data_IF_584080604044
#
_entry.id   IF_584080604044
#
_cell.length_a   1.000
_cell.length_b   1.000
_cell.length_c   1.000
_cell.angle_alpha   90.00
_cell.angle_beta   90.00
_cell.angle_gamma   90.00
#
_symmetry.space_group_name_H-M   'P 1'
#
loop_
_entity.id
_entity.type
_entity.pdbx_description
1 polymer ?
#
# COMPACT_ATOMS: atom_id res chain seq x y z
N UNK A 1 0.50 25.19 3.73
CA UNK A 1 -0.32 24.21 4.40
C UNK A 1 -1.51 25.19 5.02
N UNK A 2 -1.14 25.76 5.91
CA UNK A 2 -2.12 26.92 6.43
C UNK A 2 -3.15 27.26 5.97
N UNK A 3 -2.95 28.03 5.18
CA UNK A 3 -4.03 28.56 3.96
C UNK A 3 -4.90 27.72 3.19
N UNK A 4 -4.25 26.81 3.02
CA UNK A 4 -5.13 25.83 2.33
C UNK A 4 -6.08 24.97 3.47
N UNK A 5 -5.84 24.34 4.32
CA UNK A 5 -6.13 23.84 5.88
C UNK A 5 -7.50 24.83 5.95
N UNK A 6 -7.11 25.76 6.63
CA UNK A 6 -8.34 26.99 6.74
C UNK A 6 -9.03 27.50 6.14
N UNK A 7 -8.87 27.55 4.92
CA UNK A 7 -9.68 28.08 3.78
C UNK A 7 -10.86 27.06 3.65
N UNK A 8 -10.68 25.68 3.62
CA UNK A 8 -11.22 24.53 3.96
C UNK A 8 -11.92 23.83 5.18
N UNK A 9 -11.37 24.68 6.34
CA UNK A 9 -11.72 24.30 7.56
C UNK A 9 -11.14 22.89 7.30
N UNK A 10 -10.34 22.38 6.65
CA UNK A 10 -9.60 21.17 6.90
C UNK A 10 -10.68 20.08 6.07
N UNK A 11 -11.39 20.38 5.64
CA UNK A 11 -12.79 19.35 4.69
C UNK A 11 -12.72 19.40 3.37
N UNK A 12 -12.70 18.20 2.60
CA UNK A 12 -13.09 18.42 1.26
C UNK A 12 -14.64 17.61 1.30
N UNK A 13 -15.18 18.84 0.40
CA UNK A 13 -16.50 18.53 0.02
C UNK A 13 -16.65 17.50 -1.07
N UNK A 14 -16.87 16.29 -0.69
CA UNK A 14 -17.24 14.56 -1.47
C UNK A 14 -18.55 14.99 -2.13
N UNK A 15 -18.52 14.56 -3.60
CA UNK A 15 -19.99 14.37 -4.14
C UNK A 15 -20.53 12.97 -3.59
N UNK A 16 -22.28 12.79 -3.77
CA UNK A 16 -22.75 11.74 -3.39
C UNK A 16 -22.09 10.35 -3.77
N UNK A 17 -21.25 11.16 -5.51
CA UNK A 17 -20.87 9.53 -6.11
C UNK A 17 -19.51 9.01 -5.38
N UNK A 18 -18.44 10.24 -5.18
CA UNK A 18 -17.43 9.82 -4.27
C UNK A 18 -17.79 9.02 -3.04
N UNK A 19 -18.70 9.33 -2.29
CA UNK A 19 -18.92 9.01 -1.18
C UNK A 19 -19.15 7.40 -1.44
N UNK A 20 -20.38 7.28 -2.16
CA UNK A 20 -20.47 5.78 -2.44
C UNK A 20 -19.41 4.86 -3.03
N UNK A 21 -18.51 5.92 -3.76
CA UNK A 21 -17.67 4.66 -4.48
C UNK A 21 -16.56 4.59 -3.01
N UNK A 22 -16.22 5.61 -1.69
CA UNK A 22 -15.58 5.39 -0.73
C UNK A 22 -15.95 4.25 0.32
N UNK A 23 -17.33 4.28 -0.21
CA UNK A 23 -18.18 3.12 1.04
C UNK A 23 -18.22 1.73 0.05
N UNK A 24 -18.29 1.61 -0.94
CA UNK A 24 -17.96 0.34 -1.86
C UNK A 24 -16.51 0.05 -1.85
N UNK A 25 -15.62 0.90 -1.88
CA UNK A 25 -14.32 0.76 -1.35
C UNK A 25 -13.61 -0.29 -0.16
N UNK A 26 -14.36 0.19 1.06
CA UNK A 26 -14.18 -0.13 1.92
C UNK A 26 -15.13 -1.33 2.23
N UNK A 27 -16.50 -1.76 1.47
CA UNK A 27 -17.10 -2.91 1.49
C UNK A 27 -16.16 -4.10 0.97
N UNK A 28 -15.43 -3.69 0.17
CA UNK A 28 -14.76 -4.51 -0.77
C UNK A 28 -13.86 -5.02 0.23
N UNK A 29 -13.01 -4.30 0.45
CA UNK A 29 -11.82 -4.60 1.47
C UNK A 29 -12.59 -5.26 2.25
N UNK A 30 -13.28 -5.01 3.22
CA UNK A 30 -13.39 -5.90 4.50
C UNK A 30 -14.18 -7.13 4.01
N UNK A 31 -14.84 -7.08 2.83
CA UNK A 31 -15.41 -8.29 2.54
C UNK A 31 -14.98 -9.77 1.65
N UNK A 32 -13.57 -9.19 1.25
CA UNK A 32 -12.37 -9.73 0.91
C UNK A 32 -11.91 -10.45 2.06
N UNK A 33 -11.53 -9.44 3.32
CA UNK A 33 -11.11 -10.59 4.28
C UNK A 33 -12.03 -11.41 4.98
N UNK A 34 -13.15 -11.15 5.31
CA UNK A 34 -13.98 -12.01 5.76
C UNK A 34 -13.99 -13.15 4.96
N UNK A 35 -13.91 -13.23 3.43
CA UNK A 35 -14.00 -14.44 2.64
C UNK A 35 -12.88 -15.50 2.82
N UNK A 36 -11.42 -14.54 2.96
CA UNK A 36 -10.45 -15.09 2.93
C UNK A 36 -10.58 -16.28 4.11
N UNK A 37 -11.05 -15.07 5.28
CA UNK A 37 -11.02 -16.03 6.83
C UNK A 37 -11.63 -17.37 6.85
N UNK A 38 -13.02 -17.50 6.16
CA UNK A 38 -13.66 -18.27 6.00
C UNK A 38 -13.33 -19.34 4.99
N UNK A 39 -12.45 -18.94 4.25
CA UNK A 39 -12.10 -20.28 3.48
C UNK A 39 -11.06 -20.97 3.09
N UNK A 40 -10.35 -19.88 4.01
CA UNK A 40 -9.06 -20.63 4.50
C UNK A 40 -8.44 -20.34 5.88
N UNK A 41 -9.05 -20.90 6.54
CA UNK A 41 -8.86 -21.14 7.98
C UNK A 41 -7.99 -22.02 8.52
N UNK A 42 -6.99 -20.67 9.36
CA UNK A 42 -5.43 -21.36 9.98
C UNK A 42 -4.63 -20.50 9.07
N UNK A 43 -4.82 -20.29 7.77
CA UNK A 43 -3.88 -19.50 6.84
C UNK A 43 -3.53 -18.21 7.41
N UNK A 44 -2.33 -17.69 7.49
CA UNK A 44 -1.90 -16.35 7.99
C UNK A 44 -2.14 -15.44 6.37
N UNK A 45 -2.51 -14.27 6.83
CA UNK A 45 -2.71 -13.45 5.71
C UNK A 45 -2.71 -11.84 6.24
N UNK A 46 -2.38 -11.55 7.33
CA UNK A 46 -2.03 -10.32 7.75
C UNK A 46 -3.29 -9.10 7.67
N UNK A 47 -4.23 -9.99 7.61
CA UNK A 47 -5.61 -8.82 7.50
C UNK A 47 -5.45 -7.52 7.90
N UNK A 48 -6.40 -6.94 7.08
CA UNK A 48 -6.51 -5.39 6.77
C UNK A 48 -7.52 -4.81 7.90
N UNK A 49 -8.15 -5.58 8.08
CA UNK A 49 -9.16 -5.65 9.03
C UNK A 49 -9.08 -4.49 10.13
N UNK A 50 -9.83 -3.39 10.20
CA UNK A 50 -9.12 -2.00 11.42
C UNK A 50 -8.45 -0.82 10.45
N UNK A 51 -8.34 -1.17 9.72
CA UNK A 51 -7.75 -0.12 8.67
C UNK A 51 -7.80 -0.01 6.98
N UNK A 52 -8.73 -0.21 6.80
CA UNK A 52 -9.61 -0.59 5.41
C UNK A 52 -9.88 0.73 4.46
N UNK A 53 -9.60 1.59 5.27
CA UNK A 53 -9.56 3.20 4.82
C UNK A 53 -7.82 3.16 3.78
N UNK A 54 -7.18 2.78 4.37
CA UNK A 54 -5.59 2.29 3.36
C UNK A 54 -6.36 2.17 2.00
N UNK A 55 -7.20 1.16 1.59
CA UNK A 55 -7.71 1.34 0.20
C UNK A 55 -8.12 2.14 -0.99
N UNK A 56 -9.34 3.31 -0.02
CA UNK A 56 -9.74 4.45 -0.68
C UNK A 56 -8.27 5.47 -0.67
N UNK A 57 -7.57 5.45 0.53
CA UNK A 57 -5.95 6.66 0.22
C UNK A 57 -5.66 5.83 -1.01
N UNK A 58 -5.44 5.02 -1.02
CA UNK A 58 -4.10 4.53 -2.21
C UNK A 58 -5.10 4.93 -3.76
N UNK A 59 -6.87 4.90 -3.70
CA UNK A 59 -7.31 4.60 -4.95
C UNK A 59 -7.19 6.68 -4.93
N UNK A 60 -7.70 7.55 -4.04
CA UNK A 60 -7.01 8.96 -3.61
C UNK A 60 -5.29 8.86 -4.55
N UNK A 61 -4.50 8.31 -3.93
CA UNK A 61 -3.02 8.59 -4.54
C UNK A 61 -2.99 8.02 -5.87
N UNK A 62 -3.43 7.56 -6.48
CA UNK A 62 -3.22 7.15 -7.65
C UNK A 62 -4.12 8.24 -8.45
N UNK A 63 -5.48 8.50 -8.58
CA UNK A 63 -6.05 9.19 -9.40
C UNK A 63 -5.30 10.68 -9.18
N UNK A 64 -5.34 11.17 -7.84
CA UNK A 64 -4.73 12.75 -7.89
C UNK A 64 -3.56 13.16 -8.51
N UNK A 65 -2.31 12.11 -7.93
CA UNK A 65 -0.95 11.60 -8.65
C UNK A 65 -1.50 11.47 -10.18
N UNK A 66 -2.22 11.01 -10.52
CA UNK A 66 -2.37 10.91 -12.28
C UNK A 66 -2.64 12.51 -12.77
N UNK A 67 -3.33 12.79 -11.86
CA UNK A 67 -3.83 14.27 -12.20
C UNK A 67 -3.01 15.86 -12.17
N UNK A 68 -1.76 15.23 -11.12
CA UNK A 68 -0.57 15.95 -11.36
C UNK A 68 0.37 15.68 -12.74
N UNK A 69 0.13 14.67 -13.46
CA UNK A 69 1.51 14.48 -14.51
C UNK A 69 1.94 12.92 -13.99
N UNK A 70 1.65 12.57 -13.16
CA UNK A 70 2.74 10.96 -12.63
C UNK A 70 2.45 9.83 -13.66
N UNK A 71 3.24 8.79 -14.61
CA UNK A 71 2.88 8.24 -15.30
C UNK A 71 2.96 7.18 -14.36
N UNK A 72 4.54 6.44 -13.27
CA UNK A 72 4.53 5.74 -12.54
C UNK A 72 4.35 5.85 -11.25
N UNK A 73 4.13 4.77 -10.31
CA UNK A 73 4.37 4.68 -9.11
C UNK A 73 4.63 3.82 -8.41
N UNK A 74 5.72 3.67 -7.80
CA UNK A 74 6.64 2.55 -7.40
C UNK A 74 6.51 2.51 -5.72
N UNK A 75 5.65 1.44 -5.11
CA UNK A 75 5.05 1.26 -4.00
C UNK A 75 5.99 0.14 -3.29
N UNK A 76 6.23 0.36 -2.31
CA UNK A 76 6.96 -0.54 -1.10
C UNK A 76 5.98 -0.74 -0.16
N UNK A 77 5.54 -2.28 0.71
CA UNK A 77 4.95 -2.00 1.54
C UNK A 77 5.18 -3.46 2.78
N UNK A 78 4.64 -3.46 3.38
CA UNK A 78 4.87 -4.58 4.35
C UNK A 78 3.69 -5.99 3.99
N UNK A 79 3.84 -6.55 4.99
CA UNK A 79 2.16 -7.64 5.39
C UNK A 79 1.07 -7.46 5.44
N UNK A 80 0.77 -6.28 6.12
CA UNK A 80 0.01 -5.56 6.56
C UNK A 80 -1.06 -5.23 5.50
N UNK A 81 -2.74 -6.01 5.31
CA UNK A 81 -3.08 -5.63 4.20
C UNK A 81 -2.93 -6.15 2.68
N UNK A 82 -1.68 -6.43 2.75
CA UNK A 82 -0.87 -6.35 1.40
C UNK A 82 -1.60 -7.44 0.12
N UNK A 83 -2.13 -8.61 0.34
CA UNK A 83 -3.23 -9.34 -0.33
C UNK A 83 -4.64 -8.40 -1.08
N UNK A 84 -4.82 -7.21 0.19
CA UNK A 84 -6.26 -6.39 -0.17
C UNK A 84 -5.45 -5.28 -1.04
N UNK A 85 -4.83 -4.90 -1.04
CA UNK A 85 -3.86 -3.93 -2.09
C UNK A 85 -3.66 -4.47 -3.28
N UNK A 86 -3.05 -5.90 -3.18
CA UNK A 86 -2.46 -6.60 -4.54
C UNK A 86 -3.89 -6.89 -5.39
N UNK A 87 -5.56 -7.25 -4.57
CA UNK A 87 -6.52 -7.05 -5.40
C UNK A 87 -7.08 -5.86 -5.99
N UNK A 88 -7.49 -5.13 -4.96
CA UNK A 88 -7.86 -3.87 -4.98
C UNK A 88 -7.43 -2.74 -5.38
N UNK A 89 -6.46 -2.78 -5.59
CA UNK A 89 -5.25 -1.48 -6.21
C UNK A 89 -4.59 -1.49 -7.20
N UNK A 90 -3.85 -3.24 -7.26
CA UNK A 90 -3.13 -3.25 -8.32
C UNK A 90 -3.81 -4.42 -9.39
N UNK A 91 -5.38 -4.52 -9.04
CA UNK A 91 -6.23 -5.41 -9.95
C UNK A 91 -5.65 -7.22 -9.76
N UNK A 92 -4.92 -7.24 -9.15
CA UNK A 92 -4.68 -8.71 -8.99
C UNK A 92 -5.90 -9.73 -9.29
N UNK A 93 -6.25 -10.54 -10.01
CA UNK A 93 -7.35 -11.58 -10.19
C UNK A 93 -7.80 -12.23 -8.83
N UNK A 94 -8.53 -12.49 -8.46
CA UNK A 94 -9.03 -12.80 -6.91
C UNK A 94 -8.24 -14.52 -7.33
N UNK A 95 -8.59 -15.32 -8.26
CA UNK A 95 -8.29 -16.83 -8.74
C UNK A 95 -7.02 -16.80 -8.62
N UNK A 96 -6.02 -16.00 -8.78
CA UNK A 96 -4.65 -16.17 -9.11
C UNK A 96 -4.12 -15.77 -7.16
N UNK A 97 -4.89 -14.92 -6.87
CA UNK A 97 -4.64 -14.82 -5.28
C UNK A 97 -4.78 -16.09 -4.49
N UNK A 98 -6.14 -16.51 -4.93
CA UNK A 98 -6.94 -17.95 -4.17
C UNK A 98 -5.69 -18.95 -4.30
N UNK A 99 -5.25 -19.55 -5.69
CA UNK A 99 -4.12 -19.96 -6.00
C UNK A 99 -2.85 -20.49 -5.05
N UNK A 100 -2.45 -19.26 -4.35
CA UNK A 100 -1.05 -19.12 -3.54
C UNK A 100 -1.58 -19.68 -2.26
N UNK A 101 -2.69 -19.77 -2.35
CA UNK A 101 -3.05 -19.68 -0.82
C UNK A 101 -3.58 -21.45 -0.83
N UNK A 102 -4.12 -22.08 -2.16
CA UNK A 102 -4.25 -23.58 -2.21
C UNK A 102 -3.43 -24.52 -2.46
N UNK A 103 -2.07 -23.47 -3.54
CA UNK A 103 -0.78 -24.58 -4.16
C UNK A 103 0.64 -24.17 -3.55
N UNK A 104 0.58 -23.22 -2.78
CA UNK A 104 2.28 -22.40 -2.62
C UNK A 104 2.61 -21.69 -3.98
N UNK A 105 3.63 -21.05 -3.76
CA UNK A 105 4.51 -20.92 -4.80
C UNK A 105 5.24 -22.46 -5.72
N UNK A 106 4.12 -21.77 -7.26
CA UNK A 106 3.92 -23.13 -7.72
C UNK A 106 5.83 -22.51 -8.32
N UNK A 107 6.91 -23.56 -8.12
CA UNK A 107 7.81 -23.53 -9.54
C UNK A 107 8.29 -23.64 -10.34
N UNK A 108 7.29 -23.11 -11.26
CA UNK A 108 6.89 -22.63 -12.65
C UNK A 108 8.41 -21.80 -12.91
N UNK A 109 8.54 -21.06 -11.96
CA UNK A 109 9.32 -19.67 -12.25
C UNK A 109 10.64 -19.65 -11.33
N UNK A 110 11.69 -19.32 -12.01
CA UNK A 110 12.94 -19.70 -11.83
C UNK A 110 13.51 -18.98 -10.30
N UNK A 111 13.72 -19.63 -9.53
CA UNK A 111 13.97 -19.52 -7.65
C UNK A 111 13.25 -20.59 -7.23
N UNK A 112 13.68 -20.08 -5.59
CA UNK A 112 12.84 -21.50 -4.57
C UNK A 112 11.50 -20.73 -4.40
N UNK A 113 11.11 -20.22 -4.74
CA UNK A 113 9.81 -18.88 -4.68
C UNK A 113 9.88 -17.98 -2.90
N UNK A 114 8.81 -17.81 -2.77
CA UNK A 114 8.62 -17.01 -1.51
C UNK A 114 6.88 -16.83 -1.31
N UNK A 115 7.23 -16.21 0.35
CA UNK A 115 5.45 -16.48 0.72
C UNK A 115 4.58 -15.27 0.32
N UNK A 116 3.46 -16.03 0.10
CA UNK A 116 2.38 -14.92 -0.83
C UNK A 116 2.53 -13.56 -0.71
N UNK A 117 2.47 -13.33 0.90
CA UNK A 117 2.93 -11.49 1.28
C UNK A 117 4.04 -11.34 0.85
N UNK A 118 4.98 -11.60 0.14
CA UNK A 118 6.28 -11.09 -0.33
C UNK A 118 5.96 -10.42 -1.91
N UNK A 119 5.36 -11.70 -2.75
CA UNK A 119 5.70 -11.07 -3.72
C UNK A 119 5.09 -9.62 -4.61
N UNK A 120 5.93 -9.08 -5.44
CA UNK A 120 5.80 -7.80 -6.12
C UNK A 120 4.55 -8.54 -6.80
N UNK A 121 4.29 -6.86 -7.53
CA UNK A 121 3.35 -7.19 -9.07
C UNK A 121 3.63 -6.14 -9.87
N UNK A 122 3.22 -5.92 -10.97
CA UNK A 122 2.98 -4.82 -11.97
C UNK A 122 1.90 -4.86 -12.77
N UNK A 123 1.27 -3.35 -12.48
CA UNK A 123 -0.14 -3.49 -13.05
C UNK A 123 -0.47 -2.09 -13.89
N UNK A 124 -0.57 -2.23 -15.03
CA UNK A 124 -1.39 -0.90 -15.88
C UNK A 124 -2.44 -0.51 -15.66
N UNK A 125 -2.73 0.70 -15.30
CA UNK A 125 -4.13 1.17 -14.85
C UNK A 125 -4.78 2.22 -15.67
N UNK A 126 -6.04 1.84 -16.38
CA UNK A 126 -6.75 2.76 -16.93
C UNK A 126 -7.62 3.61 -15.65
N UNK A 127 -7.59 5.03 -15.87
CA UNK A 127 -8.33 5.76 -14.92
C UNK A 127 -9.67 6.49 -15.51
N UNK A 128 -10.71 6.68 -14.31
CA UNK A 128 -11.97 7.17 -15.76
C UNK A 128 -11.87 8.66 -16.06
N UNK A 129 -10.57 9.12 -15.80
CA UNK A 129 -10.01 10.52 -16.56
C UNK A 129 -9.17 10.27 -17.37
N UNK A 130 -9.22 8.77 -18.26
CA UNK A 130 -8.50 8.61 -19.47
C UNK A 130 -6.55 8.34 -19.13
N UNK A 131 -6.23 8.81 -17.89
CA UNK A 131 -4.43 8.95 -17.92
C UNK A 131 -4.86 7.37 -17.60
N UNK A 132 -3.08 6.87 -18.05
CA UNK A 132 -2.98 5.60 -17.88
C UNK A 132 -1.44 5.63 -16.93
N UNK A 133 -1.65 4.71 -15.63
CA UNK A 133 -0.52 4.09 -14.62
C UNK A 133 0.01 3.41 -14.56
N UNK A 134 1.63 3.43 -14.78
CA UNK A 134 1.93 2.16 -14.65
C UNK A 134 2.36 2.04 -13.06
N UNK A 135 1.59 1.23 -12.46
CA UNK A 135 1.85 0.73 -11.06
C UNK A 135 3.15 -0.36 -11.06
N UNK A 136 4.17 -0.59 -9.52
CA UNK A 136 5.16 -1.23 -9.13
C UNK A 136 4.89 -1.58 -7.81
N UNK A 137 4.51 -2.79 -7.48
CA UNK A 137 4.87 -3.35 -5.78
C UNK A 137 6.34 -3.94 -5.89
N UNK A 138 7.20 -3.16 -5.02
CA UNK A 138 8.21 -4.52 -4.99
C UNK A 138 8.28 -5.41 -4.28
N UNK A 139 8.88 -6.10 -4.53
CA UNK A 139 8.68 -7.73 -3.57
C UNK A 139 9.75 -7.23 -2.51
N UNK A 140 9.94 -7.80 -1.25
CA UNK A 140 10.24 -7.89 -0.31
C UNK A 140 10.47 -9.13 1.01
N UNK A 141 11.58 -9.02 1.49
CA UNK A 141 11.67 -10.00 2.77
C UNK A 141 10.64 -9.91 3.88
N UNK A 142 10.46 -10.43 4.94
CA UNK A 142 10.03 -10.42 5.65
C UNK A 142 10.66 -9.07 6.83
N UNK A 143 12.15 -8.72 6.68
CA UNK A 143 12.75 -7.81 6.90
C UNK A 143 12.12 -6.41 6.79
N UNK A 144 11.54 -6.18 7.74
CA UNK A 144 10.38 -5.22 8.25
C UNK A 144 11.43 -3.29 7.53
N UNK A 145 10.89 -2.93 6.75
CA UNK A 145 11.62 -1.84 5.89
C UNK A 145 12.57 -1.54 5.38
N UNK A 146 13.15 -2.72 5.06
CA UNK A 146 14.45 -3.33 4.06
C UNK A 146 13.71 -2.59 2.70
N UNK A 147 12.86 -2.83 1.94
CA UNK A 147 12.38 -2.41 0.75
C UNK A 147 11.98 -0.87 0.93
N UNK A 148 12.72 -0.06 1.49
CA UNK A 148 12.80 1.52 1.66
C UNK A 148 13.50 1.95 0.33
N UNK A 149 14.44 1.61 0.80
CA UNK A 149 15.79 2.05 -0.23
C UNK A 149 15.70 1.36 -1.21
N UNK A 150 14.94 0.13 -1.42
CA UNK A 150 15.29 -0.48 -2.45
C UNK A 150 14.00 0.16 -3.33
N UNK A 151 12.79 0.43 -3.20
CA UNK A 151 11.74 1.37 -3.55
C UNK A 151 12.45 2.53 -4.21
N UNK A 152 13.30 2.98 -3.07
CA UNK A 152 13.66 4.75 -3.69
C UNK A 152 14.59 4.68 -4.33
N UNK A 153 15.52 3.74 -4.71
CA UNK A 153 16.56 3.62 -5.43
C UNK A 153 15.90 2.90 -6.83
N UNK A 154 15.05 2.23 -7.09
CA UNK A 154 13.84 2.02 -8.63
C UNK A 154 13.19 3.24 -9.03
N UNK A 155 13.05 3.89 -8.29
CA UNK A 155 12.00 5.26 -8.68
C UNK A 155 13.11 6.07 -8.97
N UNK A 156 14.16 5.93 -8.34
CA UNK A 156 15.53 7.13 -8.91
C UNK A 156 15.94 6.96 -10.72
N UNK A 157 16.30 5.26 -10.47
CA UNK A 157 16.53 4.75 -11.91
C UNK A 157 15.50 4.94 -12.91
N UNK A 158 14.47 5.19 -12.92
CA UNK A 158 13.18 5.23 -13.36
C UNK A 158 13.13 6.47 -13.80
N UNK A 159 13.14 7.73 -13.14
CA UNK A 159 13.59 8.90 -13.27
C UNK A 159 14.89 9.23 -14.45
N UNK A 160 15.95 9.14 -13.89
CA UNK A 160 16.91 8.96 -15.09
C UNK A 160 16.35 8.59 -16.48
N UNK A 161 15.86 7.46 -16.67
CA UNK A 161 15.79 6.67 -17.79
C UNK A 161 14.31 7.78 -18.63
N UNK A 162 13.50 7.95 -17.65
CA UNK A 162 12.40 9.18 -18.19
C UNK A 162 13.21 10.38 -18.99
N UNK A 163 14.57 10.87 -18.09
CA UNK A 163 14.85 12.05 -18.76
C UNK A 163 14.77 13.17 -17.76
N UNK A 164 14.71 14.32 -18.75
CA UNK A 164 13.96 15.36 -18.38
C UNK A 164 12.36 15.74 -17.72
N UNK A 165 12.47 16.24 -16.93
CA UNK A 165 11.06 16.08 -15.98
C UNK A 165 10.39 14.92 -15.79
N UNK A 166 11.47 13.62 -15.51
CA UNK A 166 11.84 12.45 -14.93
C UNK A 166 10.76 12.07 -13.67
N UNK A 167 11.53 13.41 -12.45
CA UNK A 167 11.73 13.23 -11.41
C UNK A 167 9.73 13.53 -10.90
N UNK A 168 9.14 14.51 -11.58
CA UNK A 168 7.94 14.91 -11.88
C UNK A 168 6.74 13.77 -12.32
N UNK A 169 7.29 12.54 -12.41
CA UNK A 169 6.46 11.73 -13.58
C UNK A 169 6.41 10.00 -12.98
N UNK A 170 7.56 10.16 -11.82
CA UNK A 170 7.75 8.83 -10.85
C UNK A 170 6.98 9.47 -9.53
N UNK A 171 6.38 8.55 -8.39
CA UNK A 171 6.00 8.83 -7.52
C UNK A 171 6.39 7.39 -6.49
N UNK A 172 7.38 7.76 -5.61
CA UNK A 172 7.47 6.78 -4.71
C UNK A 172 6.23 6.63 -3.36
N UNK A 173 6.36 5.66 -2.95
CA UNK A 173 4.86 5.18 -2.01
C UNK A 173 5.30 4.36 -1.05
N UNK A 174 5.49 4.32 -0.04
CA UNK A 174 6.40 3.53 1.10
C UNK A 174 5.13 3.48 2.37
N UNK A 175 4.65 2.20 2.50
CA UNK A 175 3.40 1.60 3.43
C UNK A 175 4.48 1.02 4.52
N UNK A 176 4.16 1.94 5.83
CA UNK A 176 4.48 1.68 7.07
C UNK A 176 3.76 0.54 8.04
N UNK A 177 4.08 -0.17 9.04
CA UNK A 177 3.71 -0.29 10.16
C UNK A 177 4.28 0.15 11.49
N UNK A 178 3.57 1.16 12.37
CA UNK A 178 4.30 1.92 12.98
C UNK A 178 4.96 1.49 13.83
N UNK A 179 5.39 0.26 14.55
CA UNK A 179 6.58 -0.01 15.11
C UNK A 179 7.95 -0.54 14.47
N UNK A 180 7.42 -0.82 12.95
CA UNK A 180 8.80 -0.93 12.42
C UNK A 180 9.30 0.24 11.80
N UNK A 181 8.67 1.93 11.55
CA UNK A 181 8.52 2.70 11.09
C UNK A 181 9.69 3.57 12.39
N UNK A 182 8.80 3.33 13.39
CA UNK A 182 9.65 4.43 14.64
C UNK A 182 11.56 2.99 14.94
N UNK A 183 11.16 1.95 15.00
CA UNK A 183 12.44 1.07 15.30
C UNK A 183 13.59 0.82 14.64
N UNK A 184 13.24 0.69 12.76
CA UNK A 184 14.27 0.19 12.08
C UNK A 184 15.35 1.37 11.52
N UNK A 185 16.14 1.40 11.96
CA UNK A 185 17.21 2.44 11.59
C UNK A 185 17.24 2.91 10.00
N UNK A 186 17.11 1.75 9.25
CA UNK A 186 17.25 1.79 8.00
C UNK A 186 15.95 3.25 7.47
N UNK A 187 14.88 3.06 8.23
CA UNK A 187 13.93 4.28 7.97
C UNK A 187 14.91 5.38 7.89
N UNK A 188 15.13 5.74 9.36
CA UNK A 188 16.26 7.22 9.27
C UNK A 188 17.48 7.19 8.14
N UNK A 189 18.00 6.75 7.69
CA UNK A 189 18.71 6.30 7.10
C UNK A 189 18.50 6.65 5.17
N UNK A 190 17.26 6.09 5.14
CA UNK A 190 16.33 6.13 4.10
C UNK A 190 15.64 7.64 3.85
N UNK A 191 15.35 7.95 4.93
CA UNK A 191 14.76 9.17 5.19
C UNK A 191 15.86 10.58 4.53
N UNK A 192 16.69 10.59 5.72
CA UNK A 192 18.56 11.09 5.13
C UNK A 192 18.60 11.09 3.59
N UNK A 193 18.43 9.77 3.07
CA UNK A 193 18.98 9.79 1.46
C UNK A 193 17.55 10.88 0.79
N UNK A 194 17.03 11.34 1.28
CA UNK A 194 15.43 12.02 0.44
C UNK A 194 16.45 13.12 -0.16
N UNK A 195 17.09 14.34 0.13
CA UNK A 195 17.48 15.68 -0.39
C UNK A 195 19.00 15.01 -1.11
N UNK A 196 19.24 14.33 -1.08
CA UNK A 196 20.89 13.70 -1.72
C UNK A 196 21.02 13.81 -3.04
N UNK A 197 21.73 14.75 -3.92
CA UNK A 197 21.98 14.58 -5.22
C UNK A 197 21.78 13.45 -6.20
N UNK A 198 22.41 12.46 -5.11
CA UNK A 198 22.24 11.06 -5.67
C UNK A 198 21.51 10.42 -5.60
N UNK A 199 20.91 10.50 -4.68
CA UNK A 199 19.63 9.37 -4.21
C UNK A 199 18.08 10.15 -4.51
N UNK A 200 17.57 11.20 -4.58
CA UNK A 200 16.87 12.20 -4.40
C UNK A 200 15.69 11.84 -5.62
N UNK A 201 14.61 11.66 -5.08
CA UNK A 201 13.69 11.05 -5.96
C UNK A 201 12.44 12.10 -5.94
N UNK A 202 12.55 13.51 -5.29
CA UNK A 202 11.38 14.17 -5.40
C UNK A 202 10.05 14.26 -4.46
N UNK A 203 10.78 13.84 -3.66
CA UNK A 203 10.03 13.28 -2.23
C UNK A 203 9.07 12.12 -2.29
N UNK A 204 8.71 11.28 -1.03
CA UNK A 204 8.17 9.96 -1.49
C UNK A 204 7.19 10.50 -0.49
N UNK A 205 6.09 9.68 -0.65
CA UNK A 205 4.78 9.75 0.15
C UNK A 205 4.89 8.42 0.93
N UNK A 206 4.84 8.74 2.17
CA UNK A 206 4.71 7.40 3.38
C UNK A 206 3.90 7.59 3.89
N UNK A 207 3.09 6.79 3.95
CA UNK A 207 1.77 5.72 4.55
C UNK A 207 2.03 5.09 5.93
N UNK A 208 1.71 4.98 6.87
CA UNK A 208 2.27 4.62 8.37
C UNK A 208 1.02 3.98 8.81
N UNK A 209 0.32 2.86 8.75
CA UNK A 209 -0.41 2.14 9.21
C UNK A 209 -0.10 2.11 10.65
N UNK A 210 -0.85 2.55 11.30
CA UNK A 210 -0.67 2.92 13.15
C UNK A 210 -1.77 2.16 13.84
N UNK A 211 -1.57 0.94 13.94
CA UNK A 211 -2.93 -0.10 14.46
C UNK A 211 -2.23 0.14 15.95
N UNK A 212 -1.70 0.72 16.78
CA UNK A 212 -1.56 0.97 17.94
C UNK A 212 -0.44 -0.20 19.03
N UNK A 213 -0.19 -1.53 17.62
CA UNK A 213 0.66 -2.81 17.99
C UNK A 213 1.48 -3.00 17.66
N UNK A 214 2.77 -3.34 17.60
CA UNK A 214 3.87 -4.09 17.36
C UNK A 214 3.76 -5.64 17.61
N UNK A 215 3.26 -6.35 16.90
CA UNK A 215 2.72 -8.03 17.27
C UNK A 215 1.99 -7.73 18.96
N UNK A 216 3.10 -8.43 20.04
CA UNK A 216 2.35 -7.91 21.34
C UNK A 216 2.85 -6.30 22.24
N UNK A 217 3.33 -5.59 21.58
CA UNK A 217 4.78 -4.16 21.96
C UNK A 217 3.31 -3.60 21.69
N UNK A 218 3.38 -2.61 23.14
CA UNK A 218 2.34 -1.57 23.04
C UNK A 218 3.36 -0.37 22.52
N UNK A 219 2.75 0.87 21.89
CA UNK A 219 3.52 2.06 21.95
C UNK A 219 4.42 2.54 22.69
N UNK A 220 4.24 2.91 23.90
CA UNK A 220 5.30 3.10 24.79
C UNK A 220 6.27 2.38 25.12
N UNK A 221 6.43 1.29 24.73
CA UNK A 221 7.65 0.55 25.07
C UNK A 221 7.82 0.16 22.97
N UNK A 222 7.38 0.66 22.16
CA UNK A 222 8.01 0.98 20.79
C UNK A 222 8.85 1.82 20.41
N UNK A 223 8.59 3.59 21.26
CA UNK A 223 9.30 4.14 21.08
C UNK A 223 9.32 5.03 22.35
N UNK A 224 10.05 6.10 21.91
CA UNK A 224 10.71 7.24 22.90
C UNK A 224 9.88 8.28 22.39
N UNK A 225 9.24 8.56 21.23
CA UNK A 225 8.39 9.65 21.41
C UNK A 225 6.58 9.84 21.13
N UNK A 226 6.17 10.70 20.97
CA UNK A 226 4.49 10.37 21.19
C UNK A 226 4.18 9.96 19.53
N UNK A 227 4.32 10.25 18.79
CA UNK A 227 4.07 9.72 17.17
C UNK A 227 5.21 8.72 16.89
N UNK A 228 4.65 7.74 16.36
CA UNK A 228 5.18 6.80 15.62
C UNK A 228 5.92 7.22 14.55
N UNK A 229 5.58 8.30 13.80
CA UNK A 229 6.24 9.62 12.59
C UNK A 229 7.31 10.42 13.22
N UNK A 230 7.14 10.63 14.46
CA UNK A 230 8.35 11.41 14.52
C UNK A 230 10.10 11.33 14.12
N UNK A 231 10.42 10.39 13.67
CA UNK A 231 11.37 9.61 12.65
C UNK A 231 11.60 10.79 11.77
N UNK A 232 10.14 11.04 11.50
CA UNK A 232 10.19 11.89 9.84
C UNK A 232 10.34 13.50 9.96
N UNK A 233 10.69 13.89 11.70
CA UNK A 233 10.61 15.26 11.62
C UNK A 233 12.37 15.58 11.71
N UNK A 234 13.18 15.00 11.52
CA UNK A 234 14.27 15.07 11.11
C UNK A 234 14.41 15.90 9.97
N UNK A 235 13.52 15.51 8.88
CA UNK A 235 13.14 16.33 7.71
C UNK A 235 12.77 17.61 7.36
N UNK A 236 11.87 18.18 8.89
CA UNK A 236 10.78 18.76 8.42
C UNK A 236 9.50 18.87 7.55
N UNK A 237 9.54 17.61 7.11
CA UNK A 237 8.66 16.67 6.47
C UNK A 237 7.29 17.18 7.16
N UNK A 238 6.08 17.44 6.12
CA UNK A 238 5.02 17.43 7.31
C UNK A 238 4.72 16.17 7.43
N UNK A 239 3.45 15.79 8.52
CA UNK A 239 2.92 14.52 9.35
C UNK A 239 1.53 15.12 9.47
N UNK A 240 0.48 14.40 8.25
CA UNK A 240 -0.82 14.36 8.66
C UNK A 240 -1.30 13.55 9.48
N UNK A 241 -1.64 13.61 10.53
CA UNK A 241 -2.25 12.32 11.75
C UNK A 241 -3.88 12.26 10.95
N UNK A 242 -4.47 11.42 11.05
CA UNK A 242 -5.73 10.98 10.68
C UNK A 242 -6.74 9.42 11.07
N UNK A 243 -7.49 9.65 11.78
CA UNK A 243 -8.51 8.62 12.18
C UNK A 243 -8.82 7.73 10.79
N UNK A 244 -8.78 6.25 11.16
CA UNK A 244 -9.63 5.41 9.84
C UNK A 244 -11.11 5.24 9.50
N UNK A 245 -11.28 5.73 10.70
CA UNK A 245 -13.16 5.70 10.81
C UNK A 245 -13.53 7.16 9.98
N UNK A 246 -12.61 8.34 9.98
CA UNK A 246 -13.36 9.11 8.96
C UNK A 246 -12.32 8.87 7.54
N UNK A 247 -13.03 8.15 6.58
CA UNK A 247 -12.26 7.45 5.53
C UNK A 247 -12.04 9.28 4.26
N UNK A 248 -13.22 10.18 4.76
CA UNK A 248 -13.25 11.45 3.70
C UNK A 248 -12.01 12.63 4.47
N UNK A 249 -11.62 12.54 6.02
CA UNK A 249 -10.64 13.63 6.19
C UNK A 249 -9.49 12.31 5.66
N UNK A 250 -9.17 11.55 5.69
CA UNK A 250 -8.09 10.30 5.18
C UNK A 250 -7.60 10.84 3.84
N UNK A 251 -8.99 10.72 3.37
CA UNK A 251 -8.44 11.19 1.41
C UNK A 251 -8.14 12.72 1.52
N UNK A 252 -8.53 13.39 2.16
CA UNK A 252 -8.50 14.63 2.22
C UNK A 252 -6.78 15.06 2.58
N UNK A 253 -6.54 14.45 3.26
CA UNK A 253 -4.87 14.20 3.94
C UNK A 253 -4.02 13.80 2.72
N UNK A 254 -4.11 12.94 2.10
CA UNK A 254 -3.61 12.12 0.98
C UNK A 254 -3.75 13.28 0.03
N UNK A 255 -4.57 13.99 -0.51
CA UNK A 255 -5.00 14.94 -1.20
C UNK A 255 -3.58 16.14 -0.49
N UNK A 256 -3.79 16.57 0.09
CA UNK A 256 -3.22 17.81 0.72
C UNK A 256 -1.41 17.51 1.01
N UNK A 257 -1.19 15.82 1.02
CA UNK A 257 0.58 15.55 1.56
C UNK A 257 1.08 15.57 -0.02
N UNK A 258 0.05 15.08 -1.02
CA UNK A 258 0.40 14.91 -2.60
C UNK A 258 0.77 16.30 -3.44
N UNK A 259 -0.07 17.31 -2.64
CA UNK A 259 0.03 18.49 -3.22
C UNK A 259 1.29 19.06 -2.46
N UNK A 260 1.77 18.95 -1.34
CA UNK A 260 2.56 19.77 -0.68
C UNK A 260 3.64 18.95 -1.46
N UNK A 261 3.72 17.41 -1.56
CA UNK A 261 4.98 17.00 -2.43
C UNK A 261 5.27 17.35 -3.64
N UNK A 262 3.87 17.61 -4.45
CA UNK A 262 4.54 18.71 -5.55
C UNK A 262 5.11 19.69 -5.74
N UNK A 263 4.86 20.67 -4.89
CA UNK A 263 4.72 22.14 -4.73
C UNK A 263 6.67 22.07 -4.07
N UNK A 264 6.82 21.31 -3.19
CA UNK A 264 8.19 21.59 -2.44
C UNK A 264 9.16 20.25 -3.13
N UNK A 265 8.75 18.96 -3.46
CA UNK A 265 9.53 18.27 -3.67
C UNK A 265 10.61 17.47 -2.52
N UNK A 266 9.89 16.90 -1.64
CA UNK A 266 10.25 16.43 -0.09
C UNK A 266 8.89 16.00 0.17
N UNK A 267 10.01 14.81 0.90
CA UNK A 267 9.02 13.53 1.77
C UNK A 267 7.93 14.39 2.46
N UNK A 268 6.39 13.40 2.44
CA UNK A 268 4.94 13.58 3.39
C UNK A 268 4.67 12.41 4.14
N UNK A 269 4.68 12.76 5.41
CA UNK A 269 3.86 11.32 5.97
C UNK A 269 2.29 11.42 6.27
N UNK A 270 1.73 10.23 6.39
CA UNK A 270 0.36 10.88 6.42
C UNK A 270 0.49 9.35 7.77
N UNK A 271 -0.23 9.71 8.62
CA UNK A 271 -0.08 8.36 9.46
C UNK A 271 -1.58 8.00 10.13
N UNK A 272 -2.08 7.09 9.15
CA UNK A 272 -3.01 6.49 10.04
C UNK A 272 -3.79 5.53 10.72
N UNK A 273 -4.21 6.07 11.87
CA UNK A 273 -4.15 5.98 13.11
C UNK A 273 -5.86 4.96 12.99
N UNK A 274 -5.71 3.54 13.58
CA UNK A 274 -7.02 2.63 13.24
C UNK A 274 -5.92 1.35 14.41
N UNK A 275 -6.00 0.07 13.72
CA UNK A 275 -6.61 -0.79 15.15
C UNK A 275 -6.37 -2.61 14.20
N UNK A 276 -6.05 -3.20 15.13
CA UNK A 276 -5.81 -4.69 14.28
C UNK A 276 -6.86 -5.57 14.87
N UNK A 277 -8.22 -5.94 14.11
CA UNK A 277 -9.13 -6.63 14.66
C UNK A 277 -8.72 -8.48 14.84
N UNK A 278 -7.89 -8.60 14.08
CA UNK A 278 -7.17 -10.23 15.22
C UNK A 278 -5.77 -9.98 15.87
N UNK A 279 -5.00 -11.13 16.27
CA UNK A 279 -3.99 -11.17 16.69
C UNK A 279 -3.02 -10.63 15.76
N UNK A 280 -1.44 -11.16 15.84
CA UNK A 280 -0.57 -10.70 14.38
C UNK A 280 -0.29 -10.66 13.35
N UNK A 281 -0.63 -12.55 13.18
CA UNK A 281 -1.47 -13.20 12.48
C UNK A 281 -2.87 -13.73 12.88
N UNK A 282 -3.52 -14.75 12.02
CA UNK A 282 -4.95 -14.74 12.58
C UNK A 282 -5.30 -15.90 13.44
N UNK A 283 -3.74 -16.95 13.76
CA UNK A 283 -3.61 -17.71 14.20
C UNK A 283 -3.48 -17.50 15.85
N UNK A 284 -2.71 -16.07 16.16
CA UNK A 284 -2.35 -15.76 17.64
C UNK A 284 -3.42 -15.28 18.64
N UNK A 285 -3.11 -15.44 19.64
CA UNK A 285 -4.59 -15.04 20.59
C UNK A 285 -3.83 -13.43 21.48
N UNK A 286 -4.46 -12.54 21.14
CA UNK A 286 -3.93 -11.48 21.28
C UNK A 286 -4.56 -10.92 22.72
N UNK A 287 -5.55 -11.50 23.25
CA UNK A 287 -6.38 -10.93 24.84
C UNK A 287 -5.22 -11.54 25.49
N UNK A 288 -4.04 -12.41 25.29
CA UNK A 288 -3.22 -12.70 26.39
C UNK A 288 -2.02 -11.84 27.18
N UNK A 289 -2.02 -10.32 26.12
CA UNK A 289 -1.02 -9.66 26.58
C UNK A 289 -1.37 -8.40 25.96
N UNK A 290 -2.68 -7.82 25.39
CA UNK A 290 -3.85 -6.69 25.27
C UNK A 290 -4.67 -6.75 25.39
N UNK A 291 -5.46 -7.58 26.52
CA UNK A 291 -7.03 -7.48 26.81
C UNK A 291 -8.28 -6.76 26.72
N UNK A 292 -7.66 -5.33 27.52
CA UNK A 292 -8.64 -4.36 26.71
C UNK A 292 -8.72 -3.65 26.26
N UNK A 293 -7.55 -3.42 25.22
CA UNK A 293 -7.50 -3.10 23.76
C UNK A 293 -8.85 -3.77 22.75
N UNK A 294 -8.03 -5.33 22.81
CA UNK A 294 -8.70 -6.32 21.88
C UNK A 294 -10.39 -6.25 22.57
N UNK A 295 -10.80 -6.12 24.08
CA UNK A 295 -12.57 -6.35 24.33
C UNK A 295 -12.63 -4.80 23.44
N UNK A 296 -11.84 -3.37 23.58
CA UNK A 296 -12.87 -2.21 22.68
C UNK A 296 -12.64 -2.61 21.41
N UNK A 297 -11.65 -3.23 20.85
CA UNK A 297 -11.74 -3.76 18.84
C UNK A 297 -12.52 -4.67 18.87
N UNK A 298 -12.81 -5.53 19.74
CA UNK A 298 -14.07 -6.65 19.44
C UNK A 298 -16.05 -5.80 19.64
N UNK A 299 -15.83 -4.25 19.96
CA UNK A 299 -17.69 -4.28 20.11
C UNK A 299 -16.98 -2.88 18.73
N UNK A 300 -16.30 -2.75 18.32
CA UNK A 300 -16.05 -1.97 17.48
C UNK A 300 -16.70 -2.12 15.59
N UNK A 301 -18.10 -1.99 15.26
CA UNK A 301 -18.18 -2.05 13.73
C UNK A 301 -17.07 -2.12 12.78
N UNK A 302 -17.85 -2.66 11.79
CA UNK A 302 -16.63 -2.42 9.96
C UNK A 302 -16.72 -0.99 9.53
N UNK A 303 -15.46 -0.38 9.87
CA UNK A 303 -15.10 0.66 9.54
C UNK A 303 -16.35 1.29 7.99
N UNK A 304 -16.89 0.20 6.93
CA UNK A 304 -17.86 0.41 6.09
C UNK A 304 -18.95 0.78 6.91
N UNK A 305 -19.55 -0.06 8.04
CA UNK A 305 -20.84 0.53 8.70
C UNK A 305 -20.84 1.56 9.09
N UNK A 306 -19.57 1.95 10.04
CA UNK A 306 -19.38 3.38 10.60
C UNK A 306 -19.84 4.36 9.55
N UNK A 307 -18.88 4.30 8.46
CA UNK A 307 -19.23 5.40 7.46
C UNK A 307 -20.53 5.12 6.71
N UNK A 308 -20.92 4.24 6.62
CA UNK A 308 -22.03 4.10 5.68
C UNK A 308 -23.32 4.42 6.38
N UNK A 309 -23.46 4.64 8.12
CA UNK A 309 -24.38 5.73 8.85
C UNK A 309 -24.13 6.84 9.06
N UNK A 310 -22.78 7.30 8.44
CA UNK A 310 -23.07 8.82 8.28
C UNK A 310 -22.84 9.83 7.23
N UNK A 311 -23.80 8.22 5.81
CA UNK A 311 -23.76 8.85 4.52
C UNK A 311 -25.09 9.92 4.58
N UNK A 312 -25.43 10.35 3.24
CA UNK A 312 -27.20 11.80 3.64
C UNK A 312 -27.88 10.40 2.92
N UNK A 313 -27.85 9.09 2.46
CA UNK A 313 -28.04 8.28 1.66
C UNK A 313 -27.70 6.98 1.95
N UNK A 314 -27.95 7.05 3.51
CA UNK A 314 -27.91 5.13 4.08
C UNK A 314 -28.13 4.16 3.12
N UNK A 315 -27.53 3.35 2.68
CA UNK A 315 -28.51 1.96 1.62
C UNK A 315 -29.45 1.17 2.53
N UNK A 316 -30.30 0.74 2.60
CA UNK A 316 -31.23 -0.07 2.84
C UNK A 316 -30.30 -1.36 3.77
N UNK A 317 -30.96 -2.30 4.79
CA UNK A 317 -30.10 -3.42 4.78
C UNK A 317 -30.40 -4.40 4.16
N UNK A 318 -31.20 -4.24 3.24
CA UNK A 318 -31.28 -5.40 1.46
C UNK A 318 -30.87 -5.00 0.69
N UNK A 319 -30.38 -3.62 0.31
CA UNK A 319 -29.56 -3.16 -0.73
C UNK A 319 -28.01 -3.99 -0.15
N UNK A 320 -27.55 -3.56 0.96
CA UNK A 320 -26.80 -3.79 1.47
C UNK A 320 -26.28 -5.47 1.19
N UNK A 321 -27.20 -6.32 1.82
CA UNK A 321 -27.03 -7.66 1.77
C UNK A 321 -26.92 -8.17 0.39
N UNK A 322 -27.82 -7.61 -0.54
CA UNK A 322 -27.56 -7.84 -2.14
C UNK A 322 -26.07 -7.53 -2.67
N UNK A 323 -25.73 -6.31 -2.30
CA UNK A 323 -24.05 -6.45 -2.22
C UNK A 323 -23.41 -7.25 -2.21
N UNK A 324 -23.47 -7.70 -1.06
CA UNK A 324 -22.60 -8.74 -0.41
C UNK A 324 -22.80 -9.58 -1.06
N UNK A 325 -23.74 -9.97 -0.94
CA UNK A 325 -23.91 -11.88 -2.02
C UNK A 325 -23.23 -11.32 -3.26
N UNK A 326 -23.45 -10.18 -3.56
CA UNK A 326 -23.11 -10.67 -5.26
C UNK A 326 -21.52 -10.28 -5.28
N UNK A 327 -20.80 -10.02 -4.36
CA UNK A 327 -19.52 -9.42 -4.07
C UNK A 327 -19.01 -11.40 -3.95
N UNK A 328 -19.62 -11.73 -2.77
CA UNK A 328 -19.19 -13.19 -2.02
C UNK A 328 -19.44 -14.24 -3.32
N UNK A 329 -20.16 -14.22 -4.18
CA UNK A 329 -20.45 -14.70 -5.49
C UNK A 329 -19.42 -14.61 -6.44
N UNK A 330 -19.12 -13.48 -6.73
CA UNK A 330 -17.34 -13.64 -7.05
C UNK A 330 -16.52 -13.94 -7.07
N UNK A 331 -16.14 -14.07 -5.97
CA UNK A 331 -15.63 -14.70 -5.08
C UNK A 331 -15.57 -16.25 -5.12
N UNK A 332 -16.21 -16.47 -5.08
CA UNK A 332 -16.56 -18.26 -4.84
C UNK A 332 -16.54 -18.59 -5.94
N UNK A 333 -16.87 -18.06 -7.48
CA UNK A 333 -16.28 -18.30 -8.84
C UNK A 333 -15.20 -18.37 -9.00
N UNK A 334 -14.48 -17.24 -8.52
CA UNK A 334 -12.67 -17.23 -8.57
C UNK A 334 -11.87 -18.01 -7.69
N UNK A 335 -12.24 -19.12 -6.82
CA UNK A 335 -12.07 -19.80 -5.40
C UNK A 335 -12.15 -21.01 -6.11
N UNK A 336 -13.32 -21.25 -7.21
CA UNK A 336 -13.69 -22.66 -7.76
C UNK A 336 -12.96 -22.58 -9.18
N UNK A 337 -11.99 -21.59 -9.35
CA UNK A 337 -11.61 -21.72 -10.87
C UNK A 337 -10.31 -20.93 -10.40
N UNK A 338 -9.03 -21.16 -9.57
CA UNK A 338 -7.72 -20.77 -9.63
C UNK A 338 -6.90 -20.74 -10.90
N UNK A 339 -6.47 -19.42 -10.50
CA UNK A 339 -5.11 -19.36 -11.62
C UNK A 339 -4.21 -19.38 -11.70
N UNK A 340 -3.41 -19.94 -12.40
CA UNK A 340 -1.55 -20.05 -12.10
C UNK A 340 -0.98 -18.75 -12.20
N UNK A 341 -0.70 -18.02 -11.40
CA UNK A 341 -0.17 -16.82 -11.91
C UNK A 341 1.00 -16.90 -12.53
N UNK A 342 0.98 -15.87 -14.31
CA UNK A 342 1.65 -15.57 -15.40
C UNK A 342 3.05 -15.38 -14.53
N UNK A 343 3.94 -16.29 -15.01
CA UNK A 343 5.22 -15.50 -14.89
C UNK A 343 5.56 -13.98 -15.75
N UNK A 344 6.01 -13.59 -15.09
CA UNK A 344 6.25 -12.06 -14.93
C UNK A 344 7.80 -11.84 -15.51
N UNK A 345 8.49 -12.75 -14.69
CA UNK A 345 10.00 -13.00 -14.92
C UNK A 345 10.65 -12.59 -16.05
N UNK A 346 11.15 -11.03 -16.86
CA UNK A 346 11.55 -10.94 -17.97
C UNK A 346 10.54 -10.30 -18.70
N UNK A 347 9.11 -10.26 -18.77
CA UNK A 347 8.83 -9.24 -19.42
C UNK A 347 9.23 -7.86 -19.28
N UNK A 348 8.59 -7.14 -20.26
CA UNK A 348 8.53 -5.71 -20.59
C UNK A 348 9.83 -5.08 -21.30
N UNK A 349 10.29 -4.64 -20.79
CA UNK A 349 12.04 -4.17 -20.84
C UNK A 349 13.30 -5.35 -20.56
N UNK A 350 12.83 -5.84 -20.17
CA UNK A 350 13.87 -7.49 -19.92
C UNK A 350 13.40 -8.51 -21.23
N UNK A 351 12.59 -8.24 -21.70
CA UNK A 351 12.09 -9.50 -22.74
C UNK A 351 13.14 -9.81 -23.55
N UNK A 352 14.28 -9.06 -23.96
CA UNK A 352 15.50 -9.53 -24.62
C UNK A 352 16.58 -10.32 -23.42
N UNK A 353 16.21 -10.53 -22.72
CA UNK A 353 17.34 -11.14 -21.49
C UNK A 353 16.88 -13.06 -21.31
N UNK A 354 18.04 -13.13 -21.61
CA UNK A 354 17.60 -14.97 -21.63
C UNK A 354 18.43 -15.78 -20.12
N UNK A 355 17.94 -16.73 -19.67
CA UNK A 355 18.05 -16.82 -18.40
C UNK A 355 18.92 -18.36 -18.31
N UNK A 356 19.45 -18.40 -19.62
CA UNK A 356 20.93 -19.23 -19.90
C UNK A 356 22.32 -18.62 -19.95
N UNK A 357 23.11 -19.04 -18.86
CA UNK A 357 24.31 -18.02 -19.28
C UNK A 357 25.42 -18.12 -21.00
N UNK A 358 25.22 -16.88 -21.34
CA UNK A 358 25.99 -17.26 -22.43
C UNK A 358 27.91 -17.51 -22.43
N UNK A 359 28.17 -18.37 -23.43
CA UNK A 359 29.46 -18.34 -23.58
C UNK A 359 30.52 -17.22 -23.21
N UNK A 360 31.62 -16.91 -23.09
CA UNK A 360 32.88 -15.90 -23.18
C UNK A 360 32.31 -14.54 -24.01
N UNK A 361 31.95 -13.82 -22.85
CA UNK A 361 31.67 -12.35 -23.45
C UNK A 361 32.86 -11.69 -24.07
N UNK A 362 32.88 -10.86 -25.33
CA UNK A 362 33.64 -9.85 -25.88
C UNK A 362 33.40 -8.92 -24.89
N UNK A 363 34.51 -8.22 -23.79
CA UNK A 363 34.02 -6.98 -23.49
C UNK A 363 35.48 -6.08 -24.14
N UNK A 364 36.51 -6.45 -24.62
CA UNK A 364 37.40 -5.74 -25.19
C UNK A 364 36.88 -4.45 -26.22
N UNK A 365 36.86 -3.31 -26.10
CA UNK A 365 37.29 -2.43 -26.45
C UNK A 365 38.38 -1.49 -27.78
N UNK A 366 38.59 -1.04 -28.63
CA UNK A 366 39.24 -0.67 -29.51
C UNK A 366 40.07 0.73 -28.63
N UNK A 367 41.79 0.22 -28.74
CA UNK A 367 42.73 1.07 -28.15
C UNK A 367 42.14 2.69 -28.13
N UNK A 368 41.81 3.15 -29.44
CA UNK A 368 41.87 4.60 -29.83
C UNK A 368 40.17 4.71 -28.89
N UNK A 369 39.53 3.67 -28.58
CA UNK A 369 38.30 4.82 -27.28
C UNK A 369 38.82 4.40 -26.23
N UNK A 370 40.21 4.15 -25.83
CA UNK A 370 40.23 4.00 -24.26
C UNK A 370 41.50 5.16 -23.89
N UNK A 371 42.02 5.28 -24.82
CA UNK A 371 42.77 7.18 -25.21
C UNK A 371 41.66 8.00 -25.06
#
# INVERSE_FOLDING_TARGET
>A
LVERMESSRNRTAFSLREQRDIRDSLRKATWFEVFLHRRFPGQTRFSLEGAETLIPMLEATINHAAGQGVTDVILGMSHRGRLNVQAHIFGKPYGALFAEFLHGDNGSTIGDGDVKYHSGISADRHLPSGARLHLTMVANPSHLEAVNPVVAGKCRARQDRLGDGGANRVLPVLLHGDAAFAGQGIVAETLNLSHLAGYRTGGTLHLVINNQIGFTTMPVDARSSCYATDVAKMLMAPIFHVHCEDPEAAIHAIRLALDYRKEFATDVVVELICYRRYGHNEGDEPYFTQPLMYQTIRERPPIHRIYGEQLPAADTETEYEQHRARFEHQLEEAHARPESPADSSYLGRWSTYRTQPTTKTVTGVAAATLR
#
